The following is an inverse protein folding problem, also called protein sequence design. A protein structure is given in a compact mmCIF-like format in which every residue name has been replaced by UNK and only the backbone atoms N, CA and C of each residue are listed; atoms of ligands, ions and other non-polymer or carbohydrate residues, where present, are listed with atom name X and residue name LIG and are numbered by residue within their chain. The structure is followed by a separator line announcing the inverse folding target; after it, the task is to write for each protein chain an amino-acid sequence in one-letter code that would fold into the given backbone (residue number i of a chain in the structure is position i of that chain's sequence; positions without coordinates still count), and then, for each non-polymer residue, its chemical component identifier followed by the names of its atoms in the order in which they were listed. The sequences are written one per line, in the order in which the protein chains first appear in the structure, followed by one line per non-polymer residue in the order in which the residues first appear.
data_IF_017574807935
#
_entry.id   IF_017574807935
#
_cell.length_a   1.000
_cell.length_b   1.000
_cell.length_c   1.000
_cell.angle_alpha   90.00
_cell.angle_beta   90.00
_cell.angle_gamma   90.00
#
_symmetry.space_group_name_H-M   'P 1'
#
loop_
_entity.id
_entity.type
_entity.pdbx_description
1 polymer ?
#
# COMPACT_ATOMS: atom_id res chain seq x y z
N UNK A 1 -3.37 7.56 -3.76
CA UNK A 1 -3.88 6.24 -3.14
C UNK A 1 -3.14 5.01 -3.25
N UNK A 2 -1.53 5.73 -3.35
CA UNK A 2 -0.57 4.74 -3.55
C UNK A 2 -0.58 3.26 -2.53
N UNK A 3 -0.54 3.61 -1.33
CA UNK A 3 -1.15 2.22 -0.45
C UNK A 3 -2.49 1.78 -0.13
N UNK A 4 -3.53 2.46 -0.42
CA UNK A 4 -5.28 2.45 -0.34
C UNK A 4 -5.85 1.68 -1.17
N UNK A 5 -5.62 1.89 -2.43
CA UNK A 5 -6.27 1.33 -3.56
C UNK A 5 -5.74 -0.62 -3.75
N UNK A 6 -7.03 -1.01 -3.89
CA UNK A 6 -6.89 -2.43 -3.47
C UNK A 6 -7.02 -2.93 -2.39
N UNK A 7 -6.75 -1.89 -0.98
CA UNK A 7 -7.24 -2.60 0.37
C UNK A 7 -7.98 -1.40 1.02
N UNK A 8 -8.53 -0.68 0.23
CA UNK A 8 -10.09 0.17 0.83
C UNK A 8 -10.62 0.54 -0.23
N UNK A 9 -11.64 0.90 0.06
CA UNK A 9 -12.77 1.28 -1.41
C UNK A 9 -12.29 3.21 -1.36
N UNK A 10 -12.28 3.19 -3.10
CA UNK A 10 -11.89 4.99 -3.37
C UNK A 10 -12.45 4.89 -4.40
N UNK A 11 -13.55 5.76 -3.91
CA UNK A 11 -14.59 6.55 -4.88
C UNK A 11 -14.28 7.35 -5.75
N UNK A 12 -13.43 7.09 -6.50
CA UNK A 12 -12.58 8.61 -7.31
C UNK A 12 -13.67 9.62 -7.90
N UNK A 13 -14.64 9.15 -8.57
CA UNK A 13 -15.47 9.83 -9.10
C UNK A 13 -16.25 10.58 -8.54
N UNK A 14 -16.89 9.96 -7.33
CA UNK A 14 -17.37 10.46 -6.58
C UNK A 14 -17.48 11.61 -5.50
N UNK A 15 -15.68 11.57 -5.18
CA UNK A 15 -15.16 12.56 -4.28
C UNK A 15 -14.47 13.91 -5.23
N UNK A 16 -14.83 13.25 -6.87
CA UNK A 16 -13.95 14.59 -7.61
C UNK A 16 -12.98 14.33 -8.04
N UNK A 17 -12.23 13.32 -7.83
CA UNK A 17 -10.62 13.20 -7.71
C UNK A 17 -10.27 13.53 -9.54
N UNK A 18 -9.56 13.97 -9.87
CA UNK A 18 -9.30 14.25 -11.17
C UNK A 18 -7.84 13.56 -11.58
N UNK A 19 -6.75 13.10 -10.57
CA UNK A 19 -6.38 12.68 -11.08
C UNK A 19 -6.03 11.57 -9.88
N UNK A 20 -6.04 10.03 -10.42
CA UNK A 20 -5.56 9.38 -8.85
C UNK A 20 -4.34 8.47 -9.04
N UNK A 21 -2.95 8.40 -8.56
CA UNK A 21 -2.06 7.13 -9.08
C UNK A 21 -1.84 6.47 -7.56
N UNK A 22 -1.86 4.87 -8.17
CA UNK A 22 -1.45 3.66 -7.40
C UNK A 22 -0.43 3.39 -7.47
N UNK A 23 0.43 2.27 -6.51
CA UNK A 23 1.75 1.20 -7.14
C UNK A 23 0.88 0.33 -7.01
N UNK A 24 1.32 -0.94 -7.56
CA UNK A 24 1.55 -2.38 -7.58
C UNK A 24 2.26 -3.29 -6.54
N UNK A 25 2.94 -2.52 -6.27
CA UNK A 25 3.87 -2.83 -4.75
C UNK A 25 3.38 -2.66 -3.38
N UNK A 26 1.72 -2.31 -3.14
CA UNK A 26 1.14 -1.79 -2.43
C UNK A 26 -0.12 -2.71 -1.48
N UNK A 27 -1.30 -2.63 -1.89
CA UNK A 27 -2.18 -3.45 -1.69
C UNK A 27 -2.33 -4.29 -2.61
N UNK A 28 -2.16 -4.16 -4.07
CA UNK A 28 -1.84 -4.92 -5.25
C UNK A 28 -1.58 -6.01 -4.91
N UNK A 29 -0.10 -5.99 -3.78
CA UNK A 29 0.55 -7.30 -3.66
C UNK A 29 1.37 -7.64 -4.92
N UNK A 30 1.53 -6.68 -6.00
CA UNK A 30 2.91 -7.18 -6.63
C UNK A 30 4.50 -6.60 -6.24
N UNK A 31 5.39 -7.10 -7.38
CA UNK A 31 6.67 -6.71 -7.37
C UNK A 31 6.36 -5.20 -7.50
N UNK A 32 7.33 -4.01 -6.87
CA UNK A 32 7.34 -2.79 -7.73
C UNK A 32 7.50 -2.70 -8.73
N UNK A 33 8.02 -1.76 -10.01
CA UNK A 33 8.04 -1.23 -10.76
C UNK A 33 7.41 -1.05 -11.83
N UNK A 34 6.08 -0.65 -11.34
CA UNK A 34 4.62 -0.21 -12.21
C UNK A 34 3.67 0.98 -11.14
N UNK A 35 3.20 2.04 -12.16
CA UNK A 35 2.35 2.82 -11.49
C UNK A 35 1.08 2.36 -12.25
N UNK A 36 -0.50 2.64 -11.57
CA UNK A 36 -1.83 2.90 -12.46
C UNK A 36 -2.04 4.50 -12.47
N UNK A 37 -2.34 4.97 -13.30
CA UNK A 37 -3.64 6.31 -13.32
C UNK A 37 -4.11 6.73 -13.54
N UNK A 38 -5.42 6.59 -12.74
CA UNK A 38 -6.61 7.35 -13.64
C UNK A 38 -6.71 9.00 -13.42
N UNK A 39 -7.74 9.60 -14.40
CA UNK A 39 -7.56 10.60 -14.70
C UNK A 39 -8.76 11.23 -15.56
N UNK A 40 -9.62 12.30 -15.42
CA UNK A 40 -11.04 12.53 -15.89
C UNK A 40 -10.49 13.54 -17.38
N UNK A 41 -11.62 13.52 -17.78
CA UNK A 41 -11.69 14.45 -18.82
C UNK A 41 -11.13 15.72 -18.66
N UNK A 42 -11.24 16.40 -17.33
CA UNK A 42 -11.50 17.92 -17.11
C UNK A 42 -9.40 17.76 -16.56
N UNK A 43 -9.01 16.48 -16.33
CA UNK A 43 -7.19 16.76 -16.17
C UNK A 43 -7.01 16.46 -17.55
N UNK A 44 -7.63 16.00 -18.64
CA UNK A 44 -7.13 15.73 -20.04
C UNK A 44 -7.58 17.46 -20.83
N UNK A 45 -7.98 18.35 -20.39
CA UNK A 45 -8.31 19.08 -21.06
C UNK A 45 -7.60 20.21 -20.85
N UNK A 46 -7.01 20.02 -18.75
CA UNK A 46 -6.12 21.02 -18.75
C UNK A 46 -4.73 20.59 -18.70
N UNK A 47 -4.63 19.27 -19.42
CA UNK A 47 -3.10 19.30 -19.78
C UNK A 47 -2.83 19.72 -20.93
N UNK A 48 -4.29 20.17 -22.34
CA UNK A 48 -3.83 20.37 -23.39
C UNK A 48 -3.43 21.96 -23.19
N UNK A 49 -3.44 22.38 -22.10
CA UNK A 49 -3.39 23.97 -21.76
C UNK A 49 -2.05 24.30 -21.13
N UNK A 50 -1.27 23.23 -20.73
CA UNK A 50 0.21 23.34 -19.88
C UNK A 50 0.89 23.05 -21.16
N UNK A 51 1.98 23.95 -21.08
CA UNK A 51 2.98 24.14 -21.82
C UNK A 51 4.30 23.17 -21.29
N UNK A 52 5.14 22.29 -21.80
CA UNK A 52 6.01 21.79 -21.26
C UNK A 52 5.69 20.57 -20.36
N UNK A 53 5.17 20.06 -20.64
CA UNK A 53 4.26 18.68 -20.01
C UNK A 53 5.98 17.83 -19.68
N UNK A 54 6.94 17.88 -19.96
CA UNK A 54 8.05 16.72 -20.70
C UNK A 54 7.84 15.80 -21.28
N UNK A 55 8.29 14.82 -21.41
CA UNK A 55 8.37 13.44 -23.00
C UNK A 55 7.68 12.33 -21.69
N UNK A 56 8.29 11.63 -20.92
CA UNK A 56 8.07 10.53 -20.52
C UNK A 56 7.18 9.88 -19.71
N UNK A 57 7.14 11.25 -18.99
CA UNK A 57 5.97 11.25 -17.34
C UNK A 57 4.34 12.34 -18.53
N UNK A 58 4.45 12.69 -19.63
CA UNK A 58 2.89 13.31 -20.08
C UNK A 58 1.86 12.62 -20.45
N UNK A 59 0.83 12.47 -19.50
CA UNK A 59 -0.40 11.94 -19.69
C UNK A 59 -1.45 11.80 -20.89
N UNK A 60 -1.31 12.98 -21.51
CA UNK A 60 -1.85 13.36 -22.56
C UNK A 60 -1.21 12.54 -23.73
N UNK A 61 0.07 12.60 -24.05
CA UNK A 61 1.00 11.58 -24.71
C UNK A 61 0.22 10.56 -24.46
N UNK A 62 0.75 9.77 -23.84
CA UNK A 62 -0.52 8.41 -23.07
C UNK A 62 -1.56 7.82 -23.45
N UNK A 63 -2.83 9.15 -22.97
CA UNK A 63 -3.38 9.41 -23.42
C UNK A 63 -4.05 9.05 -25.01
N UNK A 64 -3.34 9.89 -25.60
CA UNK A 64 -3.70 9.92 -26.97
C UNK A 64 -3.35 8.54 -27.83
N UNK A 65 -2.09 8.13 -27.41
CA UNK A 65 -1.85 6.54 -27.74
C UNK A 65 -2.60 5.27 -27.53
N UNK A 66 -3.46 5.24 -25.95
CA UNK A 66 -4.53 4.95 -26.21
C UNK A 66 -5.34 4.68 -26.98
N UNK A 67 -5.78 6.01 -27.37
CA UNK A 67 -6.90 6.05 -27.94
C UNK A 67 -6.69 6.15 -29.51
N UNK A 68 -5.77 6.90 -30.49
CA UNK A 68 -5.85 7.05 -32.02
C UNK A 68 -4.81 5.50 -31.74
N UNK A 69 -4.20 5.23 -31.13
CA UNK A 69 -3.17 3.64 -31.71
C UNK A 69 -3.58 2.26 -31.34
N UNK A 70 -4.57 2.44 -30.56
CA UNK A 70 -5.36 1.23 -30.59
C UNK A 70 -4.49 0.79 -29.28
N UNK A 71 -4.67 1.19 -28.14
CA UNK A 71 -3.68 0.64 -26.62
C UNK A 71 -2.43 0.39 -26.93
N UNK A 72 -1.76 1.34 -27.39
CA UNK A 72 -0.26 1.52 -27.78
C UNK A 72 0.28 2.40 -26.45
N UNK A 73 1.42 2.60 -26.01
CA UNK A 73 2.40 3.36 -25.23
C UNK A 73 2.86 4.32 -25.97
N UNK A 74 4.07 5.20 -25.42
CA UNK A 74 4.77 6.33 -26.19
C UNK A 74 6.12 5.03 -25.99
N UNK A 75 6.17 5.23 -24.99
CA UNK A 75 7.62 3.77 -24.39
C UNK A 75 7.02 2.38 -24.19
N UNK A 76 8.13 1.58 -24.41
CA UNK A 76 7.77 0.01 -24.17
C UNK A 76 7.05 0.15 -22.55
N UNK A 77 6.40 -0.50 -22.34
CA UNK A 77 5.42 -0.80 -21.21
C UNK A 77 6.25 -1.77 -20.29
N UNK A 78 6.37 -1.94 -19.05
CA UNK A 78 7.24 -3.38 -18.45
C UNK A 78 5.63 -4.69 -18.71
N UNK A 79 5.82 -5.67 -19.81
CA UNK A 79 5.12 -6.46 -20.01
C UNK A 79 5.08 -7.35 -18.71
N UNK A 80 5.85 -8.03 -18.13
CA UNK A 80 5.81 -8.79 -17.09
C UNK A 80 4.92 -8.24 -15.81
N UNK A 81 5.02 -6.45 -16.02
CA UNK A 81 4.05 -6.17 -14.58
C UNK A 81 2.46 -6.27 -15.21
N UNK A 82 2.71 -6.44 -16.26
CA UNK A 82 0.89 -5.88 -16.92
C UNK A 82 0.39 -7.21 -16.77
N UNK A 83 1.18 -8.41 -17.31
CA UNK A 83 0.22 -9.67 -17.21
C UNK A 83 0.54 -10.09 -15.93
N UNK A 84 1.37 -9.44 -14.39
CA UNK A 84 1.50 -10.54 -13.27
C UNK A 84 0.14 -9.30 -13.03
N UNK A 85 0.14 -7.74 -13.37
CA UNK A 85 -1.59 -7.03 -12.83
C UNK A 85 -2.67 -8.00 -13.57
N UNK A 86 -2.80 -8.53 -14.41
CA UNK A 86 -4.10 -8.75 -15.15
C UNK A 86 -4.42 -10.21 -14.27
N UNK A 87 -3.50 -11.22 -14.11
CA UNK A 87 -3.83 -12.26 -13.08
C UNK A 87 -4.22 -11.62 -11.48
N UNK A 88 -3.58 -10.68 -11.38
CA UNK A 88 -3.81 -10.65 -9.60
C UNK A 88 -4.97 -9.38 -9.84
N UNK A 89 -5.31 -8.83 -10.77
CA UNK A 89 -6.69 -8.72 -11.03
C UNK A 89 -8.02 -9.50 -10.77
N UNK A 90 -7.64 -10.61 -11.49
CA UNK A 90 -8.55 -11.51 -11.65
C UNK A 90 -8.47 -12.47 -9.90
N UNK A 91 -7.79 -12.62 -9.16
CA UNK A 91 -7.69 -13.04 -7.99
C UNK A 91 -8.22 -11.69 -7.05
N UNK A 92 -8.07 -11.13 -7.01
CA UNK A 92 -9.11 -9.73 -6.28
C UNK A 92 -10.58 -9.90 -6.82
N UNK A 93 -10.93 -9.87 -8.15
CA UNK A 93 -12.10 -9.91 -8.54
C UNK A 93 -12.98 -11.19 -7.60
N UNK A 94 -12.04 -12.42 -7.85
CA UNK A 94 -12.98 -14.11 -7.30
C UNK A 94 -13.01 -13.55 -5.79
N UNK A 95 -11.89 -13.24 -5.42
CA UNK A 95 -11.98 -12.93 -3.64
C UNK A 95 -13.24 -11.55 -3.31
N UNK A 96 -13.74 -10.62 -4.48
CA UNK A 96 -14.37 -9.65 -4.01
C UNK A 96 -14.17 -8.64 -3.19
N UNK A 97 -14.51 -7.61 -3.65
CA UNK A 97 -13.81 -6.19 -3.46
C UNK A 97 -13.89 -5.91 -1.93
N UNK A 98 -15.11 -6.26 -1.67
CA UNK A 98 -15.80 -6.05 -0.31
C UNK A 98 -15.59 -6.75 0.89
N UNK A 99 -15.21 -8.37 0.73
CA UNK A 99 -14.15 -9.42 1.03
C UNK A 99 -12.69 -8.52 1.26
N UNK A 100 -12.38 -8.45 -0.07
CA UNK A 100 -10.84 -8.21 0.61
C UNK A 100 -10.67 -6.59 1.46
N UNK A 101 -11.60 -5.53 1.26
CA UNK A 101 -11.96 -4.33 2.25
C UNK A 101 -11.61 -4.90 3.33
N UNK A 102 -12.85 -5.65 3.63
CA UNK A 102 -13.02 -6.22 5.09
C UNK A 102 -12.21 -6.91 5.95
N UNK A 103 -11.04 -7.98 5.13
CA UNK A 103 -10.26 -8.65 5.61
C UNK A 103 -9.11 -7.71 5.75
N UNK A 104 -8.74 -7.14 4.93
CA UNK A 104 -7.59 -5.60 5.50
C UNK A 104 -7.75 -4.54 6.59
N UNK A 105 -9.15 -4.49 6.55
CA UNK A 105 -9.84 -3.83 7.96
C UNK A 105 -9.87 -4.68 9.90
N UNK A 106 -9.58 -5.61 9.27
CA UNK A 106 -10.01 -6.79 10.09
C UNK A 106 -8.17 -7.53 11.01
N UNK A 107 -7.41 -7.06 9.63
CA UNK A 107 -5.84 -6.87 9.82
C UNK A 107 -5.15 -6.14 10.24
N UNK A 108 -6.14 -4.55 9.82
CA UNK A 108 -5.53 -3.69 10.50
C UNK A 108 -6.14 -2.97 12.20
N UNK A 109 -7.46 -3.86 12.56
CA UNK A 109 -7.31 -3.75 13.58
C UNK A 109 -7.27 -4.64 14.27
N UNK A 110 -6.90 -5.62 14.02
CA UNK A 110 -5.45 -7.08 14.79
C UNK A 110 -4.25 -5.86 15.43
N UNK A 111 -3.50 -5.45 14.70
CA UNK A 111 -2.18 -4.76 14.88
C UNK A 111 -2.56 -3.91 15.52
N UNK A 112 -3.87 -3.06 15.25
CA UNK A 112 -3.98 -1.71 16.50
C UNK A 112 -4.19 -2.11 18.08
N UNK A 113 -5.39 -2.74 17.82
CA UNK A 113 -5.80 -3.75 19.29
C UNK A 113 -4.28 -3.94 19.69
N UNK A 114 -3.37 -4.62 19.12
CA UNK A 114 -2.21 -5.41 19.89
C UNK A 114 -1.27 -4.27 20.13
N UNK A 115 -1.25 -3.13 19.33
CA UNK A 115 -0.29 -2.07 19.56
C UNK A 115 -0.79 -0.96 20.43
N UNK A 116 -2.09 -0.31 20.98
CA UNK A 116 -2.76 -0.48 22.34
C UNK A 116 -2.06 -0.97 23.43
N UNK A 117 -2.30 -2.16 22.99
CA UNK A 117 -1.80 -2.94 24.59
C UNK A 117 -0.22 -2.97 24.75
N UNK A 118 0.48 -2.84 24.22
CA UNK A 118 1.96 -2.84 24.35
C UNK A 118 2.77 -1.30 23.69
N UNK A 119 2.09 -0.51 22.99
CA UNK A 119 2.52 0.81 22.64
C UNK A 119 1.75 1.54 22.49
N UNK A 120 2.00 2.28 21.51
CA UNK A 120 1.04 3.54 21.12
C UNK A 120 1.33 3.99 19.75
N UNK A 121 -0.49 3.91 19.77
CA UNK A 121 -0.65 4.73 17.73
C UNK A 121 0.12 6.09 17.46
N UNK A 122 0.90 6.18 16.61
CA UNK A 122 1.67 7.17 16.10
C UNK A 122 0.97 8.57 16.09
N UNK A 123 -0.29 7.88 14.87
CA UNK A 123 -0.91 8.63 13.84
C UNK A 123 -2.41 8.66 14.55
N UNK A 124 -2.76 10.19 14.13
CA UNK A 124 -3.96 10.90 15.14
C UNK A 124 -4.71 9.10 14.52
N UNK A 125 -6.16 9.11 15.38
CA UNK A 125 -6.82 7.44 15.67
C UNK A 125 -8.22 8.14 14.49
N UNK A 126 -8.33 8.99 14.13
CA UNK A 126 -9.77 9.22 13.08
C UNK A 126 -8.81 9.21 11.85
N UNK A 127 -7.84 9.50 11.49
CA UNK A 127 -7.15 8.73 10.39
C UNK A 127 -6.52 7.98 9.96
N UNK A 128 -6.74 6.72 10.53
CA UNK A 128 -6.30 5.39 10.66
C UNK A 128 -6.08 4.73 8.93
N UNK A 129 -5.15 4.26 8.35
CA UNK A 129 -4.90 3.50 7.35
C UNK A 129 -5.20 2.19 7.58
N UNK A 130 -6.24 1.33 6.45
CA UNK A 130 -6.10 0.00 7.01
C UNK A 130 -5.31 -0.86 6.52
N UNK A 131 -4.22 -0.09 5.78
CA UNK A 131 -3.19 -0.84 5.09
C UNK A 131 -1.75 -0.95 5.98
N UNK A 132 -1.03 0.01 6.69
CA UNK A 132 -0.50 0.49 7.65
C UNK A 132 -0.50 0.91 8.94
N UNK A 133 -0.25 0.51 9.70
CA UNK A 133 -0.04 0.86 11.18
C UNK A 133 1.12 1.42 11.30
N UNK A 134 1.51 2.37 11.99
CA UNK A 134 2.37 3.15 12.67
C UNK A 134 2.33 3.81 14.26
N UNK A 135 3.72 2.59 14.73
CA UNK A 135 3.65 2.52 16.24
C UNK A 135 4.72 2.85 16.59
N UNK A 136 4.30 3.92 17.90
CA UNK A 136 5.75 4.81 18.60
C UNK A 136 5.84 4.14 19.66
N UNK A 137 7.51 3.85 19.77
CA UNK A 137 8.27 3.13 20.61
C UNK A 137 8.35 3.78 21.76
N UNK A 138 7.16 3.40 22.61
CA UNK A 138 6.99 3.84 23.91
C UNK A 138 7.46 3.35 24.95
N UNK A 139 8.00 1.90 24.68
CA UNK A 139 8.96 0.69 25.37
C UNK A 139 10.64 1.01 25.15
N UNK A 140 10.78 1.87 24.07
CA UNK A 140 12.39 2.42 23.85
C UNK A 140 13.20 0.88 23.61
N UNK A 141 11.80 -0.07 22.89
CA UNK A 141 12.66 -1.32 22.32
C UNK A 141 13.83 -0.93 21.39
N UNK A 142 14.98 -2.01 20.61
CA UNK A 142 15.71 -1.49 19.84
C UNK A 142 14.75 -2.21 18.42
N UNK A 143 14.32 -1.52 17.83
CA UNK A 143 13.48 -1.79 16.25
C UNK A 143 14.05 -2.60 15.62
N UNK A 144 15.62 -2.07 15.57
CA UNK A 144 16.84 -2.70 14.85
C UNK A 144 17.11 -4.13 15.27
N UNK A 145 17.22 -4.42 16.24
CA UNK A 145 17.60 -5.81 17.19
C UNK A 145 16.46 -6.73 16.77
N UNK A 146 14.87 -5.88 16.93
CA UNK A 146 13.55 -6.82 16.58
C UNK A 146 13.74 -7.45 15.11
N UNK A 147 14.09 -6.36 14.34
CA UNK A 147 14.09 -6.70 13.08
C UNK A 147 14.99 -7.74 12.58
N UNK A 148 16.05 -7.87 13.21
CA UNK A 148 17.18 -8.78 13.09
C UNK A 148 16.76 -10.09 13.63
N UNK A 149 15.89 -10.30 14.66
CA UNK A 149 15.10 -11.52 15.15
C UNK A 149 14.06 -11.95 14.43
N UNK A 150 13.39 -11.01 13.80
CA UNK A 150 12.38 -11.50 12.93
C UNK A 150 12.95 -12.02 11.82
N UNK A 151 14.13 -11.38 11.19
CA UNK A 151 14.14 -12.29 9.80
C UNK A 151 14.91 -13.36 9.98
N UNK A 152 15.16 -14.03 11.08
CA UNK A 152 15.78 -15.05 11.45
C UNK A 152 14.70 -16.38 11.40
N UNK A 153 13.57 -15.77 11.59
CA UNK A 153 12.02 -16.51 11.43
C UNK A 153 11.36 -16.00 10.48
N UNK A 154 11.81 -15.42 9.15
CA UNK A 154 11.54 -15.17 8.01
C UNK A 154 10.57 -14.12 7.68
N UNK A 155 9.99 -13.59 9.28
CA UNK A 155 9.45 -11.91 8.97
C UNK A 155 10.15 -10.78 9.26
N UNK A 156 9.77 -9.55 8.59
CA UNK A 156 10.27 -8.44 8.72
C UNK A 156 9.34 -7.32 8.99
N UNK A 157 9.44 -6.33 9.74
CA UNK A 157 8.48 -5.07 9.83
C UNK A 157 9.39 -3.72 9.10
N UNK A 158 9.25 -2.35 9.31
CA UNK A 158 10.09 -1.38 8.63
C UNK A 158 10.15 -0.59 10.08
N UNK A 159 11.04 -0.07 10.27
CA UNK A 159 11.53 1.11 11.10
C UNK A 159 11.15 2.39 10.42
N UNK A 160 10.86 2.94 11.18
CA UNK A 160 10.91 4.94 11.32
C UNK A 160 11.37 5.11 10.44
N UNK A 161 11.36 6.14 9.20
CA UNK A 161 11.68 7.13 8.39
C UNK A 161 12.83 7.84 9.39
N UNK A 162 14.18 8.37 9.00
CA UNK A 162 14.63 9.61 9.50
C UNK A 162 14.34 10.15 10.86
N UNK A 163 14.03 10.95 10.97
CA UNK A 163 13.73 11.71 12.54
C UNK A 163 12.85 10.58 13.56
N UNK A 164 12.52 10.02 13.13
CA UNK A 164 11.38 8.88 13.38
C UNK A 164 12.08 7.20 13.66
N UNK A 165 13.01 7.21 13.26
CA UNK A 165 13.88 5.73 13.47
C UNK A 165 14.03 5.64 14.86
N UNK A 166 14.06 4.49 15.47
CA UNK A 166 14.00 3.82 16.15
C UNK A 166 12.99 4.39 17.37
N UNK A 167 12.27 5.37 16.72
CA UNK A 167 11.14 6.24 18.07
C UNK A 167 9.98 5.47 17.61
N UNK A 168 9.68 4.88 16.18
CA UNK A 168 8.71 4.31 15.94
C UNK A 168 9.08 3.12 14.40
N UNK A 169 7.97 2.24 14.31
CA UNK A 169 8.04 1.21 13.46
C UNK A 169 6.88 0.82 13.05
N UNK A 170 6.91 0.45 11.80
CA UNK A 170 5.66 0.14 11.14
C UNK A 170 5.14 -1.21 10.79
N UNK A 171 4.31 -1.83 10.68
CA UNK A 171 3.61 -3.43 10.44
C UNK A 171 2.59 -2.77 9.18
N UNK A 172 2.84 -3.57 8.37
CA UNK A 172 2.06 -3.54 6.56
C UNK A 172 1.31 -4.75 6.90
N UNK A 173 0.03 -4.11 6.61
CA UNK A 173 -1.11 -4.83 6.66
C UNK A 173 -2.03 -4.88 5.45
N UNK A 174 -1.63 -5.26 4.07
CA UNK A 174 -1.39 -4.93 2.81
C UNK A 174 -1.28 -6.09 1.76
N UNK A 175 -2.15 -6.37 0.79
CA UNK A 175 -1.81 -7.06 -0.16
C UNK A 175 -2.43 -8.28 0.11
N UNK A 176 -2.21 -9.25 -0.30
CA UNK A 176 -2.53 -10.97 -0.41
C UNK A 176 -2.20 -11.71 1.42
N UNK A 177 -1.99 -10.58 2.37
CA UNK A 177 -1.77 -11.18 3.77
C UNK A 177 -2.98 -11.78 4.11
N UNK A 178 -3.14 -13.16 5.33
CA UNK A 178 -4.27 -13.11 6.01
C UNK A 178 -4.35 -12.61 7.32
N UNK A 179 -5.37 -12.65 8.18
CA UNK A 179 -5.54 -12.07 9.27
C UNK A 179 -4.37 -13.28 10.02
N UNK A 180 -4.43 -14.69 9.65
CA UNK A 180 -3.37 -15.30 10.46
C UNK A 180 -1.84 -15.09 10.27
N UNK A 181 -1.28 -14.63 9.06
CA UNK A 181 -0.39 -14.05 8.54
C UNK A 181 0.14 -13.11 10.02
N UNK A 182 -0.93 -12.39 9.85
CA UNK A 182 -0.45 -11.03 10.76
C UNK A 182 -0.71 -11.37 12.54
N UNK A 183 -1.53 -12.34 13.08
CA UNK A 183 -1.40 -12.81 14.10
C UNK A 183 0.02 -13.50 14.27
N UNK A 184 0.63 -14.75 13.27
CA UNK A 184 1.32 -15.06 13.58
C UNK A 184 2.94 -14.23 13.92
N UNK A 185 2.99 -12.91 12.75
CA UNK A 185 3.85 -11.71 13.02
C UNK A 185 3.64 -11.61 14.39
N UNK A 186 2.85 -11.00 14.96
CA UNK A 186 2.83 -10.33 16.56
C UNK A 186 2.69 -11.35 17.41
N UNK A 187 2.43 -12.94 17.15
CA UNK A 187 2.95 -13.50 18.34
C UNK A 187 4.30 -14.18 18.01
N UNK A 188 4.83 -14.12 17.19
CA UNK A 188 6.37 -13.53 16.79
C UNK A 188 7.42 -12.48 17.74
N UNK A 189 6.24 -11.12 17.35
CA UNK A 189 7.08 -9.94 18.24
C UNK A 189 6.77 -10.50 19.47
N UNK A 190 5.40 -10.76 20.13
CA UNK A 190 5.62 -11.13 21.40
C UNK A 190 6.23 -12.04 22.43
N UNK A 191 6.86 -12.97 21.36
CA UNK A 191 7.94 -13.95 21.81
C UNK A 191 9.01 -13.17 21.97
N UNK A 192 9.38 -12.89 21.16
CA UNK A 192 11.14 -12.04 21.09
C UNK A 192 10.98 -10.66 22.21
N UNK A 193 9.83 -10.11 22.26
CA UNK A 193 9.84 -9.35 23.34
C UNK A 193 9.75 -9.75 24.67
N UNK A 194 9.18 -10.93 24.92
CA UNK A 194 8.78 -11.66 25.84
C UNK A 194 7.43 -10.71 26.63
N UNK A 195 6.74 -10.91 25.78
CA UNK A 195 5.52 -10.55 26.26
C UNK A 195 4.32 -11.21 26.28
N UNK A 196 4.43 -12.32 26.18
CA UNK A 196 3.21 -14.00 26.68
C UNK A 196 3.73 -13.91 28.07
N UNK A 197 4.74 -13.68 29.07
CA UNK A 197 5.16 -13.84 30.15
C UNK A 197 3.95 -13.77 31.53
#
# INVERSE_FOLDING_TARGET
TVSSAGGIKVEVDKIGIDICITSVQKALGLPPGMSICTFSQKAIDRAKQVPFRGVYLDLLAMYEYLIKKNYQYPSTPSLSHMFALDFQLDNILDEGLDNRFNRHEDMANLVRNWAKKHFQIFTNENHLSNTLTVIENTQGISVSNLNSKLQERGFQIANGYGDLKEKTFRISHMGDYTVEDVQELLDNIDDILGFNK
#
